data_IF_688135463139
#
_entry.id   IF_688135463139
#
_cell.length_a   1.000
_cell.length_b   1.000
_cell.length_c   1.000
_cell.angle_alpha   90.00
_cell.angle_beta   90.00
_cell.angle_gamma   90.00
#
_symmetry.space_group_name_H-M   'P 1'
#
loop_
_entity.id
_entity.type
_entity.pdbx_description
1 polymer ?
#
# COMPACT_ATOMS: atom_id res chain seq x y z
N UNK A 1 16.94 -6.27 -10.42
CA UNK A 1 17.57 -7.06 -11.37
C UNK A 1 18.32 -6.48 -12.19
N UNK A 2 20.12 -6.83 -12.20
CA UNK A 2 20.64 -5.84 -13.53
C UNK A 2 19.85 -6.20 -15.02
N UNK A 3 20.09 -5.62 -15.71
CA UNK A 3 20.14 -5.78 -17.55
C UNK A 3 21.54 -5.21 -18.04
N UNK A 4 21.46 -5.60 -19.02
CA UNK A 4 22.49 -4.93 -19.96
C UNK A 4 21.67 -5.31 -21.57
N UNK A 5 21.60 -3.74 -22.58
CA UNK A 5 21.31 -3.59 -23.84
C UNK A 5 22.52 -3.50 -24.73
N UNK A 6 23.47 -4.46 -25.11
CA UNK A 6 24.96 -3.99 -25.90
C UNK A 6 25.62 -3.54 -24.62
N UNK A 7 26.17 -2.24 -24.73
CA UNK A 7 26.91 -1.74 -23.82
C UNK A 7 26.64 -0.58 -22.29
N UNK A 8 25.12 -0.46 -23.02
CA UNK A 8 24.05 0.07 -21.66
C UNK A 8 23.49 -1.02 -20.47
N UNK A 9 23.72 -0.40 -19.27
CA UNK A 9 23.27 -1.07 -18.24
C UNK A 9 22.12 -0.78 -17.70
N UNK A 10 21.29 -1.28 -16.79
CA UNK A 10 20.23 -0.38 -16.19
C UNK A 10 19.61 -1.64 -15.08
N UNK A 11 18.50 -1.72 -14.63
CA UNK A 11 17.86 -2.26 -13.88
C UNK A 11 16.32 -2.52 -14.01
N UNK A 12 15.92 -3.88 -13.94
CA UNK A 12 14.35 -3.92 -13.78
C UNK A 12 13.72 -4.14 -12.40
N UNK A 13 12.96 -3.28 -12.20
CA UNK A 13 12.51 -2.98 -10.57
C UNK A 13 10.81 -3.70 -10.78
N UNK A 14 10.69 -4.75 -10.38
CA UNK A 14 9.24 -5.28 -9.59
C UNK A 14 9.39 -5.35 -7.99
N UNK A 15 8.04 -4.25 -8.38
CA UNK A 15 8.05 -3.51 -6.91
C UNK A 15 7.30 -4.15 -6.11
N UNK A 16 6.89 -6.05 -5.16
CA UNK A 16 6.38 -6.22 -4.90
C UNK A 16 5.36 -5.67 -3.66
N UNK A 17 5.98 -4.93 -3.34
CA UNK A 17 5.93 -3.95 -1.60
C UNK A 17 4.96 -2.46 -2.01
N UNK A 18 5.44 -2.05 -3.27
CA UNK A 18 4.63 -0.60 -3.42
C UNK A 18 3.69 -0.72 -4.55
N UNK A 19 2.44 -1.86 -4.73
CA UNK A 19 1.58 -1.44 -5.81
C UNK A 19 1.96 -0.73 -6.68
N UNK A 20 3.02 -1.02 -7.83
CA UNK A 20 3.03 -0.64 -8.98
C UNK A 20 3.36 -2.11 -10.03
N UNK A 21 1.82 -1.33 -10.69
CA UNK A 21 1.17 -2.99 -11.42
C UNK A 21 2.31 -3.44 -12.86
N UNK A 22 3.16 -2.81 -12.53
CA UNK A 22 3.69 -2.83 -13.89
C UNK A 22 6.07 -3.27 -13.76
N UNK A 23 6.38 -3.64 -14.37
CA UNK A 23 7.48 -3.79 -14.22
C UNK A 23 8.36 -2.13 -14.59
N UNK A 24 9.63 -1.83 -13.77
CA UNK A 24 9.94 -0.23 -14.01
C UNK A 24 11.73 -0.50 -14.24
N UNK A 25 12.09 0.19 -15.98
CA UNK A 25 12.92 -0.19 -16.68
C UNK A 25 14.15 1.25 -15.82
N UNK A 26 15.09 0.94 -15.32
CA UNK A 26 15.90 2.10 -14.97
C UNK A 26 16.85 2.16 -15.86
N UNK A 27 17.36 2.56 -16.71
CA UNK A 27 18.51 2.65 -17.77
C UNK A 27 19.65 3.67 -17.04
N UNK A 28 20.82 3.47 -16.95
CA UNK A 28 22.14 3.83 -16.15
C UNK A 28 21.87 5.80 -16.80
N UNK A 29 21.43 5.60 -18.30
CA UNK A 29 21.67 6.63 -19.09
C UNK A 29 20.16 7.39 -19.29
N UNK A 30 19.31 7.23 -18.72
CA UNK A 30 17.98 7.91 -19.15
C UNK A 30 17.52 7.25 -20.34
N UNK A 31 17.72 6.56 -21.74
CA UNK A 31 17.35 6.50 -22.96
C UNK A 31 16.34 5.29 -22.64
N UNK A 32 15.55 5.38 -23.52
CA UNK A 32 15.18 4.32 -23.81
C UNK A 32 15.87 2.68 -24.13
N UNK A 33 15.31 1.80 -23.63
CA UNK A 33 13.68 1.88 -22.74
C UNK A 33 13.87 1.93 -21.35
N UNK A 34 14.45 2.77 -20.92
CA UNK A 34 13.68 3.89 -19.46
C UNK A 34 12.88 4.23 -19.16
N UNK A 35 11.90 3.69 -18.17
CA UNK A 35 10.65 4.38 -17.78
C UNK A 35 11.02 5.61 -17.06
N UNK A 36 10.27 6.65 -17.56
CA UNK A 36 10.38 7.93 -17.37
C UNK A 36 8.98 8.40 -16.39
N UNK A 37 9.18 9.46 -16.01
CA UNK A 37 7.76 10.09 -14.86
C UNK A 37 6.32 9.22 -15.89
N UNK A 38 5.84 8.30 -14.88
CA UNK A 38 4.64 7.73 -15.08
C UNK A 38 3.54 7.82 -14.24
N UNK A 39 2.02 8.09 -14.49
CA UNK A 39 1.19 8.05 -13.32
C UNK A 39 0.97 7.24 -13.04
N UNK A 40 0.84 6.64 -11.09
CA UNK A 40 0.79 5.79 -10.63
C UNK A 40 -0.88 5.70 -10.32
N UNK A 41 -1.15 6.75 -9.76
CA UNK A 41 -2.65 6.77 -9.84
C UNK A 41 -3.16 8.12 -9.63
N UNK A 42 -4.55 8.31 -10.15
CA UNK A 42 -5.25 9.29 -9.91
C UNK A 42 -6.75 9.60 -9.63
N UNK A 43 -6.62 10.44 -8.64
CA UNK A 43 -8.57 10.62 -8.11
C UNK A 43 -8.82 11.88 -7.96
N UNK A 44 -10.30 12.05 -7.95
CA UNK A 44 -10.64 13.51 -7.92
C UNK A 44 -10.09 14.62 -6.74
N UNK A 45 -9.40 13.96 -5.55
CA UNK A 45 -8.46 14.38 -4.88
C UNK A 45 -7.15 14.86 -4.70
N UNK A 46 -6.63 14.03 -5.55
CA UNK A 46 -5.06 14.29 -5.35
C UNK A 46 -4.36 12.65 -7.24
N UNK A 47 -3.41 13.62 -7.39
CA UNK A 47 -2.59 12.62 -8.63
C UNK A 47 -0.92 12.67 -8.52
N UNK A 48 -0.61 11.03 -8.18
CA UNK A 48 0.81 10.74 -7.66
C UNK A 48 1.04 10.00 -8.85
N UNK A 49 2.36 10.54 -9.54
CA UNK A 49 3.23 10.30 -10.40
C UNK A 49 4.69 9.92 -10.14
N UNK A 50 5.33 8.42 -10.59
CA UNK A 50 7.20 8.30 -9.68
C UNK A 50 7.75 8.20 -11.20
N UNK A 51 8.88 8.38 -10.66
CA UNK A 51 10.18 8.42 -11.86
C UNK A 51 11.33 7.26 -10.98
N UNK A 52 12.25 6.86 -11.71
CA UNK A 52 13.01 5.97 -10.85
C UNK A 52 14.70 6.64 -11.90
N UNK A 53 15.75 6.79 -11.29
CA UNK A 53 16.76 7.06 -11.66
C UNK A 53 18.13 6.13 -10.71
N UNK A 54 18.90 5.53 -11.66
CA UNK A 54 19.84 5.29 -10.55
C UNK A 54 20.75 6.27 -10.08
N UNK A 55 21.03 6.41 -8.85
CA UNK A 55 22.25 7.03 -8.14
C UNK A 55 23.34 6.45 -8.59
N UNK A 56 23.65 5.29 -7.84
CA UNK A 56 24.95 4.29 -7.93
C UNK A 56 24.58 3.07 -8.38
N UNK A 57 26.05 2.28 -8.37
CA UNK A 57 25.59 0.64 -8.20
C UNK A 57 25.04 0.23 -6.91
N UNK A 58 24.66 0.70 -6.04
CA UNK A 58 24.04 0.40 -4.77
C UNK A 58 22.48 0.89 -4.26
N UNK A 59 21.71 1.81 -5.35
CA UNK A 59 20.97 2.87 -4.61
C UNK A 59 20.42 3.35 -5.82
N UNK A 60 18.85 3.01 -6.21
CA UNK A 60 17.99 3.47 -7.44
C UNK A 60 17.46 4.69 -6.65
N UNK A 61 16.72 5.90 -6.79
CA UNK A 61 15.95 7.23 -6.24
C UNK A 61 14.76 7.05 -7.16
N UNK A 62 13.82 6.72 -6.00
CA UNK A 62 12.19 7.22 -6.47
C UNK A 62 11.46 8.06 -5.98
N UNK A 63 11.02 9.04 -6.90
CA UNK A 63 11.16 9.98 -7.23
C UNK A 63 9.17 10.19 -6.82
N UNK A 64 8.67 10.64 -6.25
CA UNK A 64 7.17 11.14 -6.06
C UNK A 64 7.35 12.32 -6.16
N UNK A 65 5.81 12.40 -7.22
CA UNK A 65 5.19 13.66 -7.44
C UNK A 65 3.34 13.85 -6.71
N UNK A 66 3.06 14.80 -5.67
CA UNK A 66 1.74 14.16 -5.42
C UNK A 66 1.40 15.58 -5.79
N UNK A 67 -0.07 15.95 -6.69
CA UNK A 67 -0.40 16.41 -6.86
C UNK A 67 -2.07 16.78 -6.37
N UNK A 68 -2.39 18.32 -5.51
CA UNK A 68 -3.55 18.10 -4.97
C UNK A 68 -3.84 19.55 -4.91
N UNK A 69 -4.95 19.52 -5.77
CA UNK A 69 -5.05 20.93 -6.74
C UNK A 69 -4.22 21.89 -7.14
N UNK A 70 -3.88 23.04 -6.57
CA UNK A 70 -2.81 23.96 -7.17
C UNK A 70 -1.35 23.28 -6.41
N UNK A 71 -1.46 22.53 -5.07
CA UNK A 71 -0.19 22.05 -4.55
C UNK A 71 0.31 20.70 -5.41
N UNK A 72 1.94 20.88 -5.50
CA UNK A 72 2.44 19.50 -5.95
C UNK A 72 3.83 19.90 -5.20
N UNK A 73 4.07 18.58 -4.43
CA UNK A 73 4.61 17.96 -3.34
C UNK A 73 5.40 17.04 -4.00
N UNK A 74 7.06 17.40 -3.64
CA UNK A 74 7.92 16.49 -4.50
C UNK A 74 8.82 15.63 -3.17
N UNK A 75 9.07 14.19 -3.04
CA UNK A 75 10.18 13.96 -2.12
C UNK A 75 11.10 12.42 -2.87
N UNK A 76 11.87 12.01 -2.48
CA UNK A 76 12.83 11.23 -3.28
C UNK A 76 12.58 10.06 -2.02
N UNK A 77 12.63 8.68 -2.01
CA UNK A 77 12.91 7.43 -1.44
C UNK A 77 14.11 6.73 -1.98
N UNK A 78 15.24 6.09 -1.47
CA UNK A 78 15.93 5.22 -2.03
C UNK A 78 15.48 3.82 -1.60
N UNK A 79 15.98 2.91 -2.77
CA UNK A 79 15.91 1.79 -3.19
C UNK A 79 17.20 1.08 -3.15
N UNK A 80 17.88 0.23 -2.30
CA UNK A 80 18.89 -0.53 -2.58
C UNK A 80 18.76 -1.26 -3.24
N UNK A 81 19.45 -1.78 -4.54
CA UNK A 81 19.23 -2.76 -5.44
C UNK A 81 20.57 -3.45 -5.44
N UNK A 82 21.70 -3.95 -4.68
CA UNK A 82 23.12 -4.52 -5.01
C UNK A 82 22.49 -5.91 -4.57
N UNK A 83 21.54 -6.24 -3.57
CA UNK A 83 21.01 -7.94 -3.26
C UNK A 83 19.85 -7.83 -3.71
N UNK A 84 19.34 -9.15 -4.35
CA UNK A 84 18.09 -9.34 -4.69
C UNK A 84 16.77 -9.27 -3.69
N UNK A 85 15.90 -8.88 -3.38
CA UNK A 85 14.68 -8.63 -2.80
C UNK A 85 14.56 -9.58 -1.98
N UNK A 86 14.57 -9.96 -1.03
CA UNK A 86 14.32 -11.49 -0.40
C UNK A 86 12.75 -11.94 -0.47
N UNK A 87 12.65 -13.39 0.05
CA UNK A 87 11.07 -13.51 0.51
C UNK A 87 9.77 -11.85 0.96
N UNK A 88 9.35 -11.70 0.46
CA UNK A 88 8.34 -10.70 0.70
C UNK A 88 7.60 -10.86 1.92
N UNK A 89 7.40 -12.10 2.87
CA UNK A 89 7.24 -12.25 4.01
C UNK A 89 7.74 -11.89 4.73
N UNK A 90 9.51 -11.80 4.74
CA UNK A 90 10.48 -11.57 5.69
C UNK A 90 10.81 -10.32 5.62
N UNK A 91 10.23 -9.66 4.53
CA UNK A 91 10.66 -7.98 4.93
C UNK A 91 9.36 -6.84 4.55
N UNK A 92 8.63 -6.87 3.93
CA UNK A 92 7.18 -6.30 3.52
C UNK A 92 6.43 -6.28 5.06
N UNK A 93 5.87 -7.91 5.06
CA UNK A 93 5.09 -8.23 5.73
C UNK A 93 5.54 -7.86 7.78
N UNK A 94 6.88 -7.96 7.62
CA UNK A 94 7.25 -7.82 9.05
C UNK A 94 7.53 -6.55 9.53
N UNK A 95 7.43 -5.52 8.31
CA UNK A 95 7.93 -4.05 8.71
C UNK A 95 6.25 -3.77 8.59
N UNK A 96 5.48 -4.21 7.98
CA UNK A 96 3.64 -4.31 8.32
C UNK A 96 3.44 -4.70 10.16
N UNK A 97 3.86 -5.44 10.57
CA UNK A 97 3.46 -5.87 11.57
C UNK A 97 3.72 -4.42 12.72
N UNK A 98 4.96 -3.11 12.70
CA UNK A 98 4.92 -2.34 13.70
C UNK A 98 3.99 -1.41 13.34
N UNK A 99 3.95 -1.29 12.10
CA UNK A 99 2.91 0.08 11.30
C UNK A 99 1.37 0.34 11.81
N UNK A 100 0.77 1.47 12.33
CA UNK A 100 -0.57 1.42 13.07
C UNK A 100 -1.39 1.82 11.93
N UNK A 101 -0.55 1.90 10.54
CA UNK A 101 -1.88 2.07 10.10
C UNK A 101 -1.78 0.89 9.18
N UNK A 102 -3.21 -0.34 9.50
CA UNK A 102 -3.36 -1.47 8.55
C UNK A 102 -4.44 -1.41 7.65
N UNK A 103 -3.93 -2.08 6.34
CA UNK A 103 -4.56 -1.94 5.30
C UNK A 103 -5.22 -3.76 4.96
N UNK A 104 -6.15 -3.58 4.21
CA UNK A 104 -6.34 -5.73 3.81
C UNK A 104 -7.16 -5.08 2.51
N UNK A 105 -6.03 -5.70 0.94
CA UNK A 105 -6.65 -5.12 -0.28
C UNK A 105 -6.22 -6.18 -1.11
N UNK A 106 -7.85 -6.21 -2.06
CA UNK A 106 -7.70 -6.99 -3.04
C UNK A 106 -7.68 -6.50 -4.41
N UNK A 107 -7.13 -7.75 -5.39
CA UNK A 107 -6.43 -6.43 -6.54
C UNK A 107 -6.97 -7.59 -7.88
N UNK A 108 -7.03 -6.60 -9.13
CA UNK A 108 -6.81 -7.45 -10.23
C UNK A 108 -5.96 -7.46 -11.11
N UNK A 109 -5.74 -7.30 -12.01
CA UNK A 109 -4.52 -7.07 -13.39
C UNK A 109 -4.59 -5.16 -13.14
N UNK A 110 -5.44 -4.82 -12.98
CA UNK A 110 -5.82 -3.14 -12.96
C UNK A 110 -5.95 -2.38 -11.93
N UNK A 111 -4.87 -3.21 -10.96
CA UNK A 111 -5.21 -2.46 -9.66
C UNK A 111 -6.16 -2.60 -8.24
N UNK A 112 -6.30 -2.01 -7.58
CA UNK A 112 -7.13 -2.50 -6.15
C UNK A 112 -8.25 -2.00 -6.92
N UNK A 113 -9.51 -3.03 -5.90
CA UNK A 113 -10.60 -3.43 -6.71
C UNK A 113 -11.58 -2.91 -5.22
N UNK A 114 -10.97 -3.13 -4.50
CA UNK A 114 -11.74 -3.98 -2.73
C UNK A 114 -10.48 -3.84 -1.50
N UNK A 115 -11.35 -2.92 -0.83
CA UNK A 115 -10.11 -2.65 0.74
C UNK A 115 -10.73 -2.22 1.87
N UNK A 116 -9.96 -2.54 3.05
CA UNK A 116 -10.16 -1.71 4.32
C UNK A 116 -8.93 -1.33 4.75
N UNK A 117 -8.98 -0.19 5.16
CA UNK A 117 -7.92 0.08 6.17
C UNK A 117 -8.39 0.93 7.65
N UNK A 118 -7.48 1.01 8.55
CA UNK A 118 -7.65 1.54 9.57
C UNK A 118 -6.11 2.14 10.50
N UNK A 119 -6.37 3.32 10.69
CA UNK A 119 -5.28 3.86 11.63
C UNK A 119 -5.22 3.37 13.19
N UNK A 120 -4.67 2.64 14.01
CA UNK A 120 -5.05 1.46 15.27
C UNK A 120 -5.36 2.84 16.02
N UNK A 121 -5.39 3.69 16.15
CA UNK A 121 -4.89 4.90 17.15
C UNK A 121 -6.98 5.80 16.94
N UNK A 122 -7.69 5.61 15.47
CA UNK A 122 -8.71 6.56 15.41
C UNK A 122 -10.22 5.63 15.99
N UNK A 123 -10.42 4.33 16.15
CA UNK A 123 -11.41 3.34 16.24
C UNK A 123 -12.37 3.50 14.85
N UNK A 124 -11.90 3.87 13.63
CA UNK A 124 -12.71 4.02 12.81
C UNK A 124 -12.01 2.78 11.55
N UNK A 125 -12.66 1.99 10.67
CA UNK A 125 -12.49 1.40 9.79
C UNK A 125 -13.13 1.89 8.46
N UNK A 126 -12.20 2.03 7.83
CA UNK A 126 -12.47 2.66 6.65
C UNK A 126 -12.90 1.44 5.25
N UNK A 127 -14.14 0.80 4.84
CA UNK A 127 -14.12 0.16 3.73
C UNK A 127 -14.24 0.86 2.51
N UNK A 128 -13.65 0.39 1.59
CA UNK A 128 -13.71 0.63 0.07
C UNK A 128 -14.15 -0.44 -1.39
N UNK A 129 -14.97 -0.04 -2.03
CA UNK A 129 -14.98 -0.94 -3.02
C UNK A 129 -15.19 -0.47 -4.41
N UNK A 130 -15.21 -1.32 -5.58
CA UNK A 130 -15.66 -0.45 -6.47
C UNK A 130 -17.19 -1.12 -7.00
N UNK A 131 -18.12 -0.77 -6.83
CA UNK A 131 -19.62 -1.07 -7.48
C UNK A 131 -19.86 -0.23 -8.98
N UNK A 132 -20.24 -0.75 -9.80
CA UNK A 132 -20.90 -0.18 -11.32
C UNK A 132 -19.43 0.80 -11.98
N UNK A 133 -18.43 0.42 -11.56
CA UNK A 133 -17.28 1.36 -11.85
C UNK A 133 -17.58 2.31 -11.13
N UNK A 134 -18.07 2.51 -10.12
CA UNK A 134 -18.09 4.03 -9.19
C UNK A 134 -16.90 3.68 -7.99
N UNK A 135 -16.03 3.85 -7.38
CA UNK A 135 -15.64 3.88 -6.34
C UNK A 135 -16.56 4.31 -4.96
N UNK A 136 -17.09 3.28 -4.26
CA UNK A 136 -17.72 3.98 -2.69
C UNK A 136 -16.61 2.85 -1.72
N UNK A 137 -16.95 4.25 -0.95
CA UNK A 137 -16.40 4.35 0.45
C UNK A 137 -17.19 4.21 1.71
N UNK A 138 -17.06 3.19 2.74
CA UNK A 138 -18.05 3.54 4.05
C UNK A 138 -17.18 3.93 5.07
N UNK A 139 -17.06 4.27 5.96
CA UNK A 139 -16.95 4.48 7.55
C UNK A 139 -17.83 4.05 8.60
N UNK A 140 -17.21 3.19 9.57
CA UNK A 140 -17.45 2.48 10.31
C UNK A 140 -16.78 2.75 11.48
N UNK A 141 -17.53 2.66 13.01
CA UNK A 141 -16.82 2.46 14.17
C UNK A 141 -16.55 1.39 14.35
N UNK A 142 -15.22 0.57 15.53
CA UNK A 142 -14.41 -0.72 15.45
C UNK A 142 -16.01 -1.40 16.31
N UNK A 143 -16.22 -0.49 17.39
CA UNK A 143 -17.01 -0.76 18.67
C UNK A 143 -18.18 -0.71 18.46
N UNK A 144 -19.20 -0.83 17.06
CA UNK A 144 -20.31 -0.89 16.09
C UNK A 144 -19.91 -2.30 15.41
N UNK A 145 -19.14 -2.98 15.66
CA UNK A 145 -19.02 -4.22 14.60
C UNK A 145 -19.96 -5.05 14.72
N UNK A 146 -20.87 -5.20 15.74
CA UNK A 146 -22.03 -5.86 15.64
C UNK A 146 -23.35 -5.44 15.95
N UNK A 147 -23.44 -4.68 15.03
CA UNK A 147 -24.31 -4.01 14.57
C UNK A 147 -25.23 -4.16 13.35
N UNK A 148 -26.25 -4.42 13.31
CA UNK A 148 -27.12 -4.79 12.24
C UNK A 148 -26.81 -3.78 10.76
N UNK A 149 -26.27 -2.79 10.93
CA UNK A 149 -25.72 -1.81 9.82
C UNK A 149 -24.41 -2.10 9.52
N UNK A 150 -23.54 -1.86 10.68
CA UNK A 150 -22.41 -3.09 10.24
C UNK A 150 -22.36 -4.11 9.77
N UNK A 151 -23.44 -5.30 9.51
CA UNK A 151 -23.19 -6.53 9.38
C UNK A 151 -23.92 -6.26 7.37
N UNK A 152 -24.61 -5.27 7.25
CA UNK A 152 -24.96 -4.99 5.85
C UNK A 152 -23.87 -4.54 5.36
N UNK A 153 -23.13 -3.60 5.55
CA UNK A 153 -21.86 -3.28 4.99
C UNK A 153 -20.48 -4.18 4.64
N UNK A 154 -20.29 -4.76 5.77
CA UNK A 154 -19.86 -6.37 5.66
C UNK A 154 -20.50 -7.26 4.54
N UNK A 155 -21.50 -7.42 4.25
CA UNK A 155 -21.75 -8.02 3.52
C UNK A 155 -22.03 -7.83 2.07
N UNK A 156 -21.77 -6.50 1.75
CA UNK A 156 -21.64 -5.80 0.44
C UNK A 156 -20.44 -5.76 0.32
N UNK A 157 -19.35 -5.55 1.24
CA UNK A 157 -17.74 -5.58 0.65
C UNK A 157 -17.40 -6.60 0.76
N UNK A 158 -17.94 -7.96 1.08
CA UNK A 158 -17.20 -9.47 1.19
C UNK A 158 -18.40 -9.62 -0.06
N UNK A 159 -19.14 -9.32 -0.75
CA UNK A 159 -19.64 -9.39 -2.25
C UNK A 159 -18.59 -9.00 -3.06
N UNK A 160 -18.09 -7.75 -2.94
CA UNK A 160 -17.32 -7.02 -3.90
C UNK A 160 -15.94 -7.03 -3.83
N UNK A 161 -15.32 -7.54 -2.77
CA UNK A 161 -13.85 -8.08 -2.57
C UNK A 161 -12.88 -9.03 -3.24
N UNK A 162 -14.53 -10.17 -4.18
CA UNK A 162 -14.36 -10.15 -5.41
C UNK A 162 -13.13 -11.77 -5.20
N UNK A 163 -12.69 -12.44 -4.73
CA UNK A 163 -12.48 -13.92 -4.90
C UNK A 163 -11.99 -14.69 -3.62
N UNK A 164 -13.40 -15.11 -3.01
CA UNK A 164 -13.30 -16.52 -2.32
C UNK A 164 -12.54 -16.78 -1.50
N UNK A 165 -11.70 -16.27 -0.94
CA UNK A 165 -11.07 -16.48 0.12
C UNK A 165 -11.42 -16.21 2.01
N UNK A 166 -12.42 -15.20 1.67
CA UNK A 166 -13.22 -14.44 2.95
C UNK A 166 -14.09 -14.47 3.19
N UNK A 167 -14.99 -15.34 3.81
CA UNK A 167 -16.55 -15.31 4.17
C UNK A 167 -16.18 -14.11 4.90
N UNK A 168 -17.90 -14.06 5.64
CA UNK A 168 -18.18 -13.01 6.03
C UNK A 168 -18.03 -12.91 7.82
N UNK A 169 -18.36 -14.46 7.87
CA UNK A 169 -17.50 -15.04 9.19
C UNK A 169 -16.32 -14.96 9.83
N UNK A 170 -15.86 -15.29 8.74
CA UNK A 170 -14.08 -14.98 8.85
C UNK A 170 -13.63 -13.56 9.18
N UNK A 171 -14.68 -12.83 8.04
CA UNK A 171 -14.46 -10.98 8.29
C UNK A 171 -14.63 -10.57 9.97
N UNK A 172 -16.16 -11.23 10.19
CA UNK A 172 -16.24 -10.57 11.55
C UNK A 172 -15.63 -11.07 12.89
N UNK A 173 -14.47 -12.15 12.49
CA UNK A 173 -13.72 -13.13 13.37
C UNK A 173 -12.58 -12.17 13.89
N UNK A 174 -11.91 -11.76 12.46
CA UNK A 174 -10.98 -11.11 12.29
C UNK A 174 -11.41 -9.44 12.98
N UNK A 175 -12.18 -8.82 12.45
CA UNK A 175 -12.57 -7.57 13.35
C UNK A 175 -12.83 -7.56 14.75
N UNK A 176 -13.70 -8.22 15.38
CA UNK A 176 -13.84 -8.90 16.63
C UNK A 176 -12.69 -9.37 17.24
N UNK A 177 -11.61 -9.65 16.48
CA UNK A 177 -10.31 -10.21 17.01
C UNK A 177 -9.50 -8.87 17.37
N UNK A 178 -9.53 -8.23 15.92
CA UNK A 178 -8.79 -6.68 16.16
C UNK A 178 -9.19 -6.04 17.21
N UNK A 179 -10.67 -6.03 17.19
CA UNK A 179 -11.05 -4.95 18.21
C UNK A 179 -11.13 -4.59 19.66
N UNK A 180 -10.61 -6.43 20.15
CA UNK A 180 -10.09 -6.94 21.43
C UNK A 180 -8.47 -5.81 21.48
N UNK A 181 -7.73 -6.22 20.26
CA UNK A 181 -6.35 -5.91 20.28
C UNK A 181 -6.46 -4.50 20.27
N UNK A 182 -7.10 -3.69 20.03
CA UNK A 182 -7.26 -1.80 20.35
C UNK A 182 -8.04 -1.81 21.31
N UNK A 183 -8.24 -2.43 22.09
CA UNK A 183 -8.74 -2.39 23.71
C UNK A 183 -7.74 -2.61 24.51
N UNK A 184 -6.58 -2.78 24.29
CA UNK A 184 -5.51 -3.61 24.74
C UNK A 184 -4.07 -2.37 24.63
N UNK A 185 -4.57 -0.87 25.76
CA UNK A 185 -4.10 0.25 26.02
C UNK A 185 -2.49 0.04 25.96
N UNK A 186 -1.79 -1.26 26.88
CA UNK A 186 -0.13 -1.07 26.74
C UNK A 186 0.11 -1.90 25.37
N UNK A 187 -0.40 -2.57 24.74
CA UNK A 187 0.12 -3.04 23.80
C UNK A 187 -0.19 -2.04 22.46
N UNK A 188 -1.15 -0.95 22.49
CA UNK A 188 -1.44 0.16 21.70
C UNK A 188 -0.13 0.88 22.02
N UNK A 189 0.22 1.45 22.91
CA UNK A 189 1.23 2.30 23.69
C UNK A 189 2.87 2.03 23.13
N UNK A 190 2.82 0.59 23.17
CA UNK A 190 3.90 0.19 22.63
C UNK A 190 4.27 0.01 20.93
N UNK A 191 2.68 -0.35 20.64
CA UNK A 191 3.41 0.05 19.06
C UNK A 191 2.99 1.29 18.20
N UNK A 192 2.41 1.89 18.79
CA UNK A 192 2.70 3.10 18.52
C UNK A 192 4.06 4.26 18.81
N UNK A 193 4.71 4.01 20.09
CA UNK A 193 6.63 4.16 20.21
C UNK A 193 6.69 3.42 19.16
N UNK A 194 6.52 2.14 18.27
CA UNK A 194 7.43 1.46 17.72
C UNK A 194 7.22 1.68 16.40
N UNK A 195 6.00 2.43 15.89
CA UNK A 195 5.52 3.13 14.67
C UNK A 195 6.81 4.23 14.35
N UNK A 196 6.78 5.18 15.72
CA UNK A 196 7.27 6.60 15.69
C UNK A 196 9.19 6.16 15.56
N UNK A 197 9.39 4.75 16.02
CA UNK A 197 10.81 4.75 15.77
C UNK A 197 11.56 4.26 14.42
N UNK A 198 10.28 3.96 13.75
CA UNK A 198 10.46 3.54 12.17
C UNK A 198 10.66 4.42 11.44
N UNK A 199 10.25 5.61 12.19
CA UNK A 199 10.00 7.08 10.68
C UNK A 199 11.24 7.86 11.86
N UNK A 200 11.34 7.82 12.58
CA UNK A 200 13.16 8.80 13.12
C UNK A 200 14.48 8.26 12.58
N UNK A 201 14.09 6.81 12.51
CA UNK A 201 15.19 6.10 11.92
C UNK A 201 15.02 5.90 10.14
N UNK A 202 14.83 6.42 9.70
CA UNK A 202 14.32 6.41 8.30
C UNK A 202 15.16 7.51 7.66
#
# INVERSE_FOLDING_TARGET
MKISIGLRHGYILFEPGYHVTRPIIVMDDGLYPHTSWFLQSSNPKAMKEYCYEVIDEKFISWKVRETKGEIVNEWANLIYVKRAFGKCLNITEKRSLCYTFKSLVSRNEKGIVAGMYCLMNTNTITLFYTENNVRKQIKMKIDLIESDLTEQNLKKFVKAFGNSKMTLKQLQSILKAFKKILEDKEFMKQMMLLDEWIEEDA
#
